data_IF_758805915223
#
_entry.id   IF_758805915223
#
_cell.length_a   1.000
_cell.length_b   1.000
_cell.length_c   1.000
_cell.angle_alpha   90.00
_cell.angle_beta   90.00
_cell.angle_gamma   90.00
#
_symmetry.space_group_name_H-M   'P 1'
#
loop_
_entity.id
_entity.type
_entity.pdbx_description
1 polymer ?
#
# COMPACT_ATOMS: atom_id res chain seq x y z
N UNK A 1 77.25 -25.11 2.49
CA UNK A 1 77.87 -24.62 2.93
C UNK A 1 77.35 -23.28 3.40
N UNK A 2 77.59 -22.91 4.57
CA UNK A 2 77.54 -21.83 5.20
C UNK A 2 76.09 -20.57 5.17
N UNK A 3 75.42 -20.55 6.12
CA UNK A 3 74.82 -19.46 7.01
C UNK A 3 74.14 -18.25 6.82
N UNK A 4 72.91 -18.45 7.01
CA UNK A 4 71.90 -17.55 7.71
C UNK A 4 72.26 -15.92 7.91
N UNK A 5 71.29 -14.78 7.93
CA UNK A 5 70.67 -14.27 9.26
C UNK A 5 71.69 -12.31 9.20
N UNK A 6 70.04 -11.98 9.24
CA UNK A 6 70.02 -10.32 9.57
C UNK A 6 70.94 -9.14 8.60
N UNK A 7 70.09 -8.26 8.26
CA UNK A 7 69.31 -7.25 8.57
C UNK A 7 68.57 -6.16 7.01
N UNK A 8 67.50 -5.51 7.22
CA UNK A 8 67.41 -4.59 7.51
C UNK A 8 65.34 -4.35 7.49
N UNK A 9 64.88 -3.89 8.84
CA UNK A 9 63.46 -3.42 8.82
C UNK A 9 63.94 -2.08 8.31
N UNK A 10 62.78 -1.18 7.70
CA UNK A 10 62.27 0.39 7.63
C UNK A 10 60.71 -0.14 7.55
N UNK A 11 60.10 -0.05 8.21
CA UNK A 11 58.59 0.68 8.84
C UNK A 11 57.75 1.09 7.60
N UNK A 12 56.33 0.39 7.29
CA UNK A 12 55.25 1.17 6.89
C UNK A 12 54.34 0.75 8.43
N UNK A 13 53.51 1.36 9.11
CA UNK A 13 53.02 1.00 9.81
C UNK A 13 51.57 1.48 9.23
N UNK A 14 50.80 0.01 8.99
CA UNK A 14 49.20 0.35 8.31
C UNK A 14 48.72 -0.59 9.32
N UNK A 15 48.00 -0.44 10.33
CA UNK A 15 47.09 -0.97 11.05
C UNK A 15 45.72 -2.19 10.39
N UNK A 16 46.06 -3.04 10.50
CA UNK A 16 44.98 -4.08 10.21
C UNK A 16 43.38 -3.43 10.96
N UNK A 17 42.57 -2.60 10.45
CA UNK A 17 41.28 -2.51 10.83
C UNK A 17 40.73 -3.98 10.78
N UNK A 18 40.80 -4.81 12.07
CA UNK A 18 39.18 -5.82 12.02
C UNK A 18 38.15 -4.93 11.84
N UNK A 19 37.39 -5.01 10.68
CA UNK A 19 36.24 -4.82 10.88
C UNK A 19 35.53 -5.74 11.35
N UNK A 20 35.14 -5.25 12.66
CA UNK A 20 34.05 -5.46 13.44
C UNK A 20 32.79 -5.68 12.46
N UNK A 21 31.77 -6.33 12.22
CA UNK A 21 30.59 -6.14 11.68
C UNK A 21 29.69 -5.59 12.78
N UNK A 22 29.42 -4.54 13.76
CA UNK A 22 28.90 -3.99 14.42
C UNK A 22 27.67 -4.00 13.84
N UNK A 23 27.02 -5.36 13.53
CA UNK A 23 25.26 -5.20 13.09
C UNK A 23 24.80 -4.72 14.28
N UNK A 24 24.00 -3.27 14.36
CA UNK A 24 23.33 -2.89 15.15
C UNK A 24 22.33 -3.91 15.86
N UNK A 25 22.55 -4.05 16.61
CA UNK A 25 21.37 -5.05 17.31
C UNK A 25 19.86 -4.78 16.96
N UNK A 26 18.87 -5.96 16.35
CA UNK A 26 17.96 -5.59 16.07
C UNK A 26 17.11 -5.29 17.29
N UNK A 27 16.39 -3.77 17.11
CA UNK A 27 16.05 -3.23 18.34
C UNK A 27 14.84 -3.90 18.29
N UNK A 28 14.56 -4.91 19.26
CA UNK A 28 13.53 -5.57 19.87
C UNK A 28 12.28 -4.38 19.73
N UNK A 29 11.40 -4.60 18.91
CA UNK A 29 9.85 -3.87 18.92
C UNK A 29 9.44 -4.12 20.18
N UNK A 30 9.90 -2.39 20.62
CA UNK A 30 9.82 -2.22 22.23
C UNK A 30 8.13 -2.67 22.28
N UNK A 31 8.26 -3.60 23.54
CA UNK A 31 6.97 -4.29 23.99
C UNK A 31 6.08 -2.61 24.40
N UNK A 32 4.77 -2.69 23.99
CA UNK A 32 3.67 -1.31 24.02
C UNK A 32 3.56 -1.56 25.61
N UNK A 33 4.01 -0.37 26.08
CA UNK A 33 3.89 -0.41 27.63
C UNK A 33 2.29 -0.84 27.84
N UNK A 34 2.14 -1.98 29.26
CA UNK A 34 0.95 -2.07 29.23
C UNK A 34 -0.28 -1.29 29.39
N UNK A 35 -0.03 -0.23 29.89
CA UNK A 35 -1.31 1.13 30.20
C UNK A 35 -1.74 1.49 28.43
N UNK A 36 -0.45 1.34 27.97
CA UNK A 36 -1.02 1.50 25.94
C UNK A 36 -1.42 0.39 25.50
N UNK A 37 -1.22 -0.87 25.93
CA UNK A 37 -2.04 -1.61 25.54
C UNK A 37 -3.81 -2.16 25.60
N UNK A 38 -3.29 -1.73 27.25
CA UNK A 38 -5.00 -1.87 27.66
C UNK A 38 -5.97 -0.56 27.01
N UNK A 39 -5.32 0.56 27.05
CA UNK A 39 -6.06 1.62 26.29
C UNK A 39 -6.26 1.39 24.56
N UNK A 40 -5.64 0.72 23.96
CA UNK A 40 -5.81 -0.09 22.67
C UNK A 40 -7.01 -0.71 22.30
N UNK A 41 -6.76 -2.08 23.19
CA UNK A 41 -8.05 -3.22 23.58
C UNK A 41 -9.42 -2.03 23.75
N UNK A 42 -9.12 -1.38 24.58
CA UNK A 42 -10.50 -1.08 25.44
C UNK A 42 -10.69 0.51 24.11
N UNK A 43 -10.28 0.80 23.04
CA UNK A 43 -10.33 1.71 21.77
C UNK A 43 -11.19 0.80 20.59
N UNK A 44 -10.66 -0.95 20.67
CA UNK A 44 -11.36 -1.49 19.73
C UNK A 44 -12.37 -2.27 19.98
N UNK A 45 -12.69 -2.60 21.11
CA UNK A 45 -13.48 -2.68 22.09
C UNK A 45 -14.98 -1.76 21.56
N UNK A 46 -14.49 -0.61 22.33
CA UNK A 46 -15.54 0.52 21.32
C UNK A 46 -16.05 0.62 20.13
N UNK A 47 -14.89 0.13 19.46
CA UNK A 47 -15.16 0.41 17.61
C UNK A 47 -16.21 -0.91 17.29
N UNK A 48 -15.67 -1.82 17.84
CA UNK A 48 -16.77 -3.26 17.91
C UNK A 48 -17.86 -3.16 18.53
N UNK A 49 -17.99 -2.00 19.34
CA UNK A 49 -19.25 -1.86 20.18
C UNK A 49 -20.36 -1.16 19.67
N UNK A 50 -19.63 -0.34 18.70
CA UNK A 50 -20.06 0.68 17.40
C UNK A 50 -20.56 -0.16 16.44
N UNK A 51 -19.78 -0.82 15.73
CA UNK A 51 -19.81 -1.72 14.46
C UNK A 51 -21.12 -2.48 14.82
N UNK A 52 -21.02 -3.30 16.11
CA UNK A 52 -22.53 -4.10 17.31
C UNK A 52 -23.77 -3.50 16.56
N UNK A 53 -23.77 -2.16 16.41
CA UNK A 53 -24.78 -1.47 16.94
C UNK A 53 -25.13 -1.12 15.40
N UNK A 54 -24.41 -0.50 14.39
CA UNK A 54 -25.01 0.24 13.48
C UNK A 54 -24.89 -0.80 12.19
N UNK A 55 -23.80 -1.72 11.79
CA UNK A 55 -23.48 -2.62 11.01
C UNK A 55 -24.92 -3.46 10.14
N UNK A 56 -25.47 -3.50 11.16
CA UNK A 56 -27.14 -4.43 10.63
C UNK A 56 -27.76 -3.48 10.22
N UNK A 57 -27.75 -2.47 9.94
CA UNK A 57 -28.61 -1.13 9.67
C UNK A 57 -27.95 -0.60 7.97
N UNK A 58 -26.77 -1.41 7.73
CA UNK A 58 -26.21 -0.69 6.85
C UNK A 58 -25.95 -1.62 4.96
N UNK A 59 -27.02 -0.61 4.56
CA UNK A 59 -27.01 -1.50 3.15
C UNK A 59 -26.74 -1.05 2.00
N UNK A 60 -25.86 -0.43 2.00
CA UNK A 60 -24.92 0.34 0.76
C UNK A 60 -23.73 0.70 1.56
N UNK A 61 -22.21 1.00 0.66
CA UNK A 61 -20.95 1.59 1.15
C UNK A 61 -20.83 2.91 1.84
N UNK A 62 -20.78 3.40 2.95
CA UNK A 62 -20.78 4.47 4.19
C UNK A 62 -19.90 4.87 3.00
N UNK A 63 -20.62 6.08 2.89
CA UNK A 63 -19.15 7.52 2.29
C UNK A 63 -18.79 8.81 3.27
N UNK A 64 -19.91 9.45 3.84
CA UNK A 64 -19.54 10.10 5.13
C UNK A 64 -20.85 10.42 5.58
N UNK A 65 -21.25 11.53 6.37
CA UNK A 65 -22.17 11.67 7.23
C UNK A 65 -23.06 13.44 5.93
N UNK A 66 -23.87 13.30 5.95
CA UNK A 66 -24.66 14.89 5.70
C UNK A 66 -26.20 14.91 6.80
N UNK A 67 -25.92 16.65 7.55
CA UNK A 67 -26.63 16.64 9.08
C UNK A 67 -26.78 15.33 9.73
N UNK A 68 -25.37 15.40 9.89
CA UNK A 68 -25.43 13.88 11.01
C UNK A 68 -26.00 11.94 10.35
N UNK A 69 -26.59 12.14 9.39
CA UNK A 69 -26.88 11.30 8.95
C UNK A 69 -25.88 10.32 7.47
N UNK A 70 -25.59 9.12 7.71
CA UNK A 70 -24.61 8.50 6.95
C UNK A 70 -25.17 8.60 5.31
N UNK A 71 -24.39 8.94 4.50
CA UNK A 71 -24.88 8.62 2.94
C UNK A 71 -24.00 7.74 2.28
N UNK A 72 -25.29 6.96 1.53
CA UNK A 72 -23.94 5.61 1.27
C UNK A 72 -24.33 5.81 -0.45
N UNK A 73 -22.89 5.04 -0.88
CA UNK A 73 -22.97 4.49 -2.17
C UNK A 73 -23.25 3.14 -2.48
N UNK A 74 -24.11 2.95 -3.49
CA UNK A 74 -24.57 1.53 -4.33
C UNK A 74 -23.46 0.94 -4.67
N UNK A 75 -22.43 1.51 -5.20
CA UNK A 75 -21.46 1.18 -6.34
C UNK A 75 -19.84 1.10 -5.95
N UNK A 76 -19.89 1.48 -4.62
CA UNK A 76 -18.98 1.73 -3.89
C UNK A 76 -17.99 2.79 -3.40
N UNK A 77 -18.40 3.85 -4.45
CA UNK A 77 -17.57 5.20 -5.08
C UNK A 77 -15.82 5.14 -4.88
N UNK A 78 -15.21 5.37 -4.77
CA UNK A 78 -13.72 5.12 -4.64
C UNK A 78 -13.28 4.70 -3.00
N UNK A 79 -14.84 4.85 -2.16
CA UNK A 79 -14.24 4.56 -0.38
C UNK A 79 -14.39 3.04 0.06
N UNK A 80 -15.39 2.33 -1.35
CA UNK A 80 -15.77 0.66 -0.81
C UNK A 80 -15.04 -0.15 -0.80
N UNK A 81 -14.25 -0.18 -0.13
CA UNK A 81 -12.99 -1.14 0.31
C UNK A 81 -13.27 -0.96 1.56
N UNK A 82 -12.79 0.09 2.25
CA UNK A 82 -12.76 0.77 3.56
C UNK A 82 -14.02 -0.30 4.73
N UNK A 83 -15.29 -0.13 4.14
CA UNK A 83 -16.13 -0.93 4.85
C UNK A 83 -16.07 -2.11 5.47
N UNK A 84 -16.04 -2.96 4.15
CA UNK A 84 -15.53 -4.31 4.41
C UNK A 84 -14.24 -4.63 4.92
N UNK A 85 -13.32 -3.59 5.10
CA UNK A 85 -11.69 -4.02 5.52
C UNK A 85 -12.00 -3.84 7.03
N UNK A 86 -13.59 -2.57 7.36
CA UNK A 86 -13.37 -2.21 9.04
C UNK A 86 -13.93 -3.50 9.42
N UNK A 87 -14.82 -4.01 8.72
CA UNK A 87 -15.65 -5.20 9.11
C UNK A 87 -14.91 -6.14 9.33
N UNK A 88 -13.69 -6.28 8.51
CA UNK A 88 -12.61 -7.71 8.76
C UNK A 88 -11.77 -7.55 10.25
N UNK A 89 -11.13 -6.18 10.27
CA UNK A 89 -10.77 -5.24 11.69
C UNK A 89 -11.88 -5.85 12.97
N UNK A 90 -12.91 -5.25 12.59
CA UNK A 90 -13.87 -5.76 14.05
C UNK A 90 -14.05 -7.81 13.69
N UNK A 91 -13.73 -8.19 13.67
CA UNK A 91 -13.67 -9.90 13.51
C UNK A 91 -12.62 -10.29 13.47
N UNK A 92 -11.57 -9.48 12.95
CA UNK A 92 -9.94 -10.23 13.92
C UNK A 92 -9.72 -9.87 15.01
N UNK A 93 -10.46 -8.56 15.42
CA UNK A 93 -10.16 -8.57 16.85
C UNK A 93 -11.04 -9.15 17.62
N UNK A 94 -12.11 -9.28 17.15
CA UNK A 94 -13.68 -9.52 18.11
C UNK A 94 -14.07 -11.01 18.19
N UNK A 95 -13.50 -11.69 16.93
CA UNK A 95 -13.89 -13.07 16.84
C UNK A 95 -15.67 -13.14 16.57
N UNK A 96 -16.35 -12.59 16.29
CA UNK A 96 -17.61 -12.61 16.23
C UNK A 96 -17.97 -12.74 14.53
N UNK A 97 -18.53 -13.60 14.18
CA UNK A 97 -18.78 -14.47 12.71
C UNK A 97 -19.75 -13.32 12.13
N UNK A 98 -20.36 -12.79 12.98
CA UNK A 98 -21.66 -11.73 12.08
C UNK A 98 -20.80 -10.74 10.95
N UNK A 99 -19.43 -10.43 11.86
CA UNK A 99 -18.46 -9.15 11.10
C UNK A 99 -17.93 -9.62 9.49
N UNK A 100 -17.79 -11.19 9.97
CA UNK A 100 -16.94 -12.01 8.60
C UNK A 100 -18.06 -12.11 7.54
N UNK A 101 -18.93 -12.44 8.38
CA UNK A 101 -20.59 -12.59 7.17
C UNK A 101 -20.61 -11.25 6.25
N UNK A 102 -21.26 -10.37 7.09
CA UNK A 102 -21.01 -8.95 6.82
C UNK A 102 -19.78 -8.01 5.59
N UNK A 103 -18.70 -8.68 6.24
CA UNK A 103 -17.24 -8.52 5.35
C UNK A 103 -17.28 -9.14 3.97
N UNK A 104 -17.43 -10.02 4.02
CA UNK A 104 -18.01 -11.13 2.87
C UNK A 104 -18.97 -10.40 1.86
N UNK A 105 -20.09 -10.63 2.43
CA UNK A 105 -21.27 -9.76 1.23
C UNK A 105 -21.13 -8.66 0.90
N UNK A 106 -20.39 -7.78 1.79
CA UNK A 106 -20.11 -6.38 1.45
C UNK A 106 -18.68 -6.38 0.26
N UNK A 107 -17.80 -6.90 0.81
CA UNK A 107 -16.89 -7.52 -0.60
C UNK A 107 -17.15 -7.68 -1.85
N UNK A 108 -18.50 -8.45 -2.00
CA UNK A 108 -18.57 -9.32 -2.93
C UNK A 108 -19.63 -8.31 -3.98
N UNK A 109 -20.42 -7.43 -3.06
CA UNK A 109 -21.08 -6.22 -3.87
C UNK A 109 -20.04 -5.23 -4.71
N UNK A 110 -18.56 -5.56 -4.84
CA UNK A 110 -17.14 -4.92 -5.36
C UNK A 110 -17.23 -5.33 -6.88
N UNK A 111 -17.53 -6.91 -7.19
CA UNK A 111 -17.11 -7.58 -8.04
C UNK A 111 -17.38 -6.75 -9.07
N UNK A 112 -18.53 -5.83 -9.39
CA UNK A 112 -18.40 -5.66 -10.57
C UNK A 112 -17.63 -4.16 -11.34
N UNK A 113 -16.78 -3.71 -9.95
CA UNK A 113 -15.61 -2.60 -10.50
C UNK A 113 -14.13 -3.65 -10.37
N UNK A 114 -13.97 -5.04 -10.67
CA UNK A 114 -12.78 -5.35 -10.96
C UNK A 114 -12.50 -4.94 -12.52
N UNK A 115 -13.43 -4.55 -13.60
CA UNK A 115 -12.92 -4.37 -15.02
C UNK A 115 -12.96 -2.54 -14.87
N UNK A 116 -13.16 -2.09 -13.87
CA UNK A 116 -13.17 -0.19 -14.12
C UNK A 116 -12.22 0.60 -14.14
N UNK A 117 -11.98 0.74 -16.06
CA UNK A 117 -11.05 1.56 -16.14
C UNK A 117 -10.95 2.89 -16.06
N UNK A 118 -11.70 3.49 -15.38
CA UNK A 118 -12.07 4.67 -15.25
C UNK A 118 -11.55 5.64 -13.76
N UNK A 119 -11.07 4.62 -13.01
CA UNK A 119 -10.33 5.28 -11.85
C UNK A 119 -9.01 4.76 -11.42
N UNK A 120 -8.20 5.26 -10.42
CA UNK A 120 -7.13 4.35 -9.75
C UNK A 120 -7.35 4.39 -8.68
N UNK A 121 -8.56 4.08 -8.13
CA UNK A 121 -8.89 3.99 -6.58
C UNK A 121 -9.32 2.51 -7.01
N UNK A 122 -8.53 1.60 -7.52
CA UNK A 122 -8.56 0.04 -7.35
C UNK A 122 -7.85 -0.54 -6.46
N UNK A 123 -7.27 -0.16 -5.68
CA UNK A 123 -6.51 -0.59 -4.70
C UNK A 123 -6.83 -0.27 -3.39
N UNK A 124 -7.84 1.35 -3.24
CA UNK A 124 -8.69 0.94 -2.26
C UNK A 124 -9.73 0.31 -2.04
N UNK A 125 -10.32 -0.08 -3.07
CA UNK A 125 -11.37 -1.01 -3.48
C UNK A 125 -11.46 -2.12 -3.24
N UNK A 126 -10.25 -2.73 -3.69
CA UNK A 126 -9.97 -4.74 -3.64
C UNK A 126 -8.86 -4.76 -2.16
N UNK A 127 -7.91 -3.81 -1.95
CA UNK A 127 -6.76 -4.20 -1.22
C UNK A 127 -7.57 -4.59 0.49
N UNK A 128 -7.93 -3.38 0.82
CA UNK A 128 -8.89 -3.73 2.33
C UNK A 128 -10.14 -4.76 1.94
N UNK A 129 -10.53 -4.70 1.10
CA UNK A 129 -11.73 -5.72 0.74
C UNK A 129 -11.16 -7.25 0.07
N UNK A 130 -10.96 -7.39 -0.99
CA UNK A 130 -10.93 -8.81 -1.54
C UNK A 130 -9.39 -9.46 -1.50
N UNK A 131 -8.23 -8.53 -1.65
CA UNK A 131 -7.10 -9.06 -0.95
C UNK A 131 -7.60 -9.95 0.58
N UNK A 132 -8.00 -8.57 1.56
CA UNK A 132 -8.10 -9.24 2.62
C UNK A 132 -8.73 -10.48 2.82
N UNK A 133 -9.95 -10.66 2.22
CA UNK A 133 -11.05 -11.83 1.86
C UNK A 133 -10.15 -13.12 2.03
N UNK A 134 -9.27 -13.07 0.91
CA UNK A 134 -8.54 -14.09 0.24
C UNK A 134 -7.47 -14.29 1.22
N UNK A 135 -6.32 -13.65 2.05
CA UNK A 135 -5.69 -13.88 3.09
C UNK A 135 -6.87 -14.49 4.45
N UNK A 136 -7.33 -14.56 4.18
CA UNK A 136 -8.55 -14.67 5.69
C UNK A 136 -9.63 -15.82 5.50
N UNK A 137 -9.43 -16.44 4.11
CA UNK A 137 -10.52 -17.62 3.66
C UNK A 137 -9.55 -18.65 2.50
N UNK A 138 -9.00 -18.32 2.51
CA UNK A 138 -8.13 -18.62 1.21
C UNK A 138 -8.92 -19.41 -0.56
N UNK A 139 -10.35 -18.12 -0.26
CA UNK A 139 -11.19 -19.01 -1.74
C UNK A 139 -10.31 -17.86 -2.72
N UNK A 140 -10.26 -18.98 -3.79
CA UNK A 140 -9.13 -18.41 -4.66
C UNK A 140 -10.20 -17.35 -5.90
N UNK A 141 -11.42 -17.31 -6.13
CA UNK A 141 -12.14 -16.26 -6.16
C UNK A 141 -12.24 -14.30 -6.13
N UNK A 142 -11.39 -14.49 -4.32
CA UNK A 142 -10.97 -13.14 -4.46
C UNK A 142 -9.55 -12.60 -4.76
N UNK A 143 -8.89 -13.80 -4.95
CA UNK A 143 -7.59 -13.60 -5.45
C UNK A 143 -7.97 -13.38 -6.77
N UNK A 144 -8.18 -14.24 -7.86
CA UNK A 144 -8.42 -14.36 -8.90
C UNK A 144 -9.29 -12.46 -9.28
N UNK A 145 -9.88 -12.42 -8.45
CA UNK A 145 -10.84 -10.98 -8.47
C UNK A 145 -10.08 -9.77 -8.31
N UNK A 146 -9.12 -9.78 -7.35
CA UNK A 146 -8.38 -9.14 -6.99
C UNK A 146 -7.11 -8.71 -7.86
N UNK A 147 -6.50 -9.53 -8.84
CA UNK A 147 -5.79 -9.85 -9.49
C UNK A 147 -6.37 -8.99 -11.13
N UNK A 148 -7.64 -9.48 -10.85
CA UNK A 148 -8.26 -8.57 -12.49
C UNK A 148 -8.58 -7.12 -12.19
N UNK A 149 -8.81 -6.27 -11.08
CA UNK A 149 -8.60 -5.44 -10.75
C UNK A 149 -7.16 -4.76 -10.73
N UNK A 150 -6.11 -5.36 -10.56
CA UNK A 150 -5.05 -4.73 -10.45
C UNK A 150 -4.40 -4.76 -12.20
N UNK A 151 -4.81 -6.10 -13.32
CA UNK A 151 -5.00 -5.89 -14.43
C UNK A 151 -5.81 -4.77 -15.19
N UNK A 152 -6.80 -3.81 -14.52
CA UNK A 152 -7.53 -2.53 -14.87
C UNK A 152 -7.21 -1.37 -14.46
N UNK A 153 -6.13 -1.18 -13.39
CA UNK A 153 -5.83 -0.43 -12.78
C UNK A 153 -4.54 0.15 -13.65
N UNK A 154 -3.59 -1.12 -14.45
CA UNK A 154 -2.47 -0.47 -14.88
C UNK A 154 -2.30 -0.50 -16.48
N UNK A 155 -3.76 -0.32 -16.96
CA UNK A 155 -4.34 -0.20 -17.85
C UNK A 155 -4.40 1.47 -18.08
N UNK A 156 -4.41 2.01 -16.91
CA UNK A 156 -4.16 3.39 -16.57
C UNK A 156 -2.51 3.77 -16.37
N UNK A 157 -1.87 3.12 -16.74
CA UNK A 157 -0.19 3.70 -16.63
C UNK A 157 0.02 4.49 -18.33
N UNK A 158 0.73 5.50 -18.10
CA UNK A 158 0.88 6.32 -19.14
C UNK A 158 2.81 5.82 -18.80
N UNK A 159 3.49 5.36 -19.71
CA UNK A 159 4.63 4.66 -20.07
C UNK A 159 5.97 6.02 -20.22
N UNK A 160 5.43 6.92 -20.83
CA UNK A 160 6.34 7.64 -21.06
C UNK A 160 6.67 9.18 -20.08
N UNK A 161 5.14 9.32 -19.50
CA UNK A 161 5.52 10.17 -18.22
C UNK A 161 5.42 8.98 -16.66
N UNK A 162 5.50 7.43 -17.10
CA UNK A 162 5.45 6.77 -15.72
C UNK A 162 4.82 7.21 -14.66
N UNK A 163 4.00 7.37 -14.66
CA UNK A 163 2.49 7.39 -14.03
C UNK A 163 1.50 6.77 -14.32
N UNK A 164 0.53 6.55 -13.52
CA UNK A 164 -0.69 5.94 -12.98
C UNK A 164 -1.75 7.27 -13.36
N UNK A 165 -2.46 7.48 -14.59
CA UNK A 165 -3.85 8.80 -14.62
C UNK A 165 -4.95 8.26 -13.45
N UNK A 166 -5.39 9.73 -12.74
CA UNK A 166 -6.03 9.62 -11.35
C UNK A 166 -7.48 9.25 -11.97
N UNK A 167 -8.30 9.87 -13.08
CA UNK A 167 -9.42 9.91 -13.01
C UNK A 167 -9.68 10.04 -14.75
N UNK A 168 -10.49 9.65 -15.05
CA UNK A 168 -11.33 10.01 -16.33
C UNK A 168 -11.07 8.40 -17.70
N UNK A 169 -12.44 8.29 -18.43
CA UNK A 169 -11.94 6.94 -19.68
C UNK A 169 -10.96 7.23 -20.13
N UNK A 170 -10.12 6.40 -20.49
CA UNK A 170 -8.85 5.82 -20.64
C UNK A 170 -8.73 6.64 -22.52
N UNK A 171 -9.65 6.76 -22.93
CA UNK A 171 -9.80 8.01 -24.13
C UNK A 171 -9.89 9.11 -24.09
N UNK A 172 -10.55 9.58 -23.15
CA UNK A 172 -10.78 11.22 -22.53
C UNK A 172 -9.69 12.01 -22.08
N UNK A 173 -9.39 13.06 -23.01
CA UNK A 173 -8.00 13.63 -23.05
C UNK A 173 -8.26 14.57 -21.87
N UNK A 174 -8.65 14.73 -20.70
CA UNK A 174 -9.05 16.15 -19.79
C UNK A 174 -8.17 15.83 -18.82
N UNK A 175 -8.36 14.66 -18.30
CA UNK A 175 -7.44 13.97 -17.45
C UNK A 175 -6.57 13.39 -17.83
N UNK A 176 -6.30 13.39 -18.55
CA UNK A 176 -5.34 11.80 -19.46
C UNK A 176 -3.68 11.91 -18.85
N UNK A 177 -3.06 13.20 -18.25
CA UNK A 177 -1.89 13.93 -17.48
C UNK A 177 -2.20 14.20 -16.08
N UNK A 178 -3.08 13.61 -15.91
CA UNK A 178 -3.73 14.18 -14.05
C UNK A 178 -2.92 13.36 -13.20
N UNK A 179 -1.85 13.36 -12.30
CA UNK A 179 -2.09 12.58 -11.05
C UNK A 179 -2.21 13.23 -10.07
N UNK A 180 -2.50 12.14 -8.82
CA UNK A 180 -2.81 12.38 -7.55
C UNK A 180 -2.01 11.60 -6.62
N UNK A 181 -1.86 12.68 -5.37
CA UNK A 181 -1.26 11.40 -4.08
C UNK A 181 -1.69 10.60 -3.89
N UNK A 182 -2.89 10.43 -3.56
CA UNK A 182 -4.20 9.37 -3.18
C UNK A 182 -3.63 7.81 -4.24
N UNK A 183 -3.17 8.24 -5.08
CA UNK A 183 -2.50 6.93 -6.15
C UNK A 183 -1.61 5.78 -5.85
N UNK A 184 -0.42 6.93 -4.80
CA UNK A 184 0.19 5.82 -3.51
C UNK A 184 -0.42 4.76 -3.39
N UNK A 185 -1.92 4.62 -2.63
CA UNK A 185 -2.11 4.05 -1.40
C UNK A 185 -2.91 2.94 -2.51
N UNK A 186 -2.74 3.49 -3.61
CA UNK A 186 -3.35 2.00 -4.66
C UNK A 186 -2.44 1.31 -5.48
N UNK A 187 -1.18 1.45 -5.14
CA UNK A 187 0.02 1.05 -5.33
C UNK A 187 -0.04 -1.05 -4.67
N UNK A 188 -0.37 -0.98 -3.48
CA UNK A 188 -0.15 -2.31 -2.83
C UNK A 188 -0.92 -3.23 -3.39
N UNK A 189 -2.26 -3.00 -4.27
CA UNK A 189 -2.73 -3.95 -5.25
C UNK A 189 -2.15 -4.41 -6.52
N UNK A 190 -0.99 -3.39 -6.97
CA UNK A 190 0.00 -3.88 -7.62
C UNK A 190 0.98 -5.28 -7.40
N UNK A 191 1.63 -4.73 -6.39
CA UNK A 191 2.56 -5.57 -5.44
C UNK A 191 1.81 -6.79 -5.15
N UNK A 192 0.47 -6.43 -4.90
CA UNK A 192 0.05 -8.16 -4.35
C UNK A 192 -0.34 -8.82 -5.78
N UNK A 193 -0.52 -8.41 -6.96
CA UNK A 193 -0.49 -8.81 -7.95
C UNK A 193 0.66 -9.50 -8.59
N UNK A 194 1.44 -8.64 -8.69
CA UNK A 194 2.88 -9.47 -8.73
C UNK A 194 3.34 -10.38 -8.00
N UNK A 195 3.23 -10.77 -6.60
CA UNK A 195 3.48 -11.39 -5.91
C UNK A 195 2.88 -12.93 -5.93
N UNK A 196 1.64 -12.45 -6.41
CA UNK A 196 0.49 -13.59 -6.86
C UNK A 196 0.62 -14.44 -8.23
N UNK A 197 0.88 -13.86 -8.91
CA UNK A 197 1.21 -14.46 -10.38
C UNK A 197 2.61 -14.66 -10.95
N UNK A 198 3.73 -13.94 -10.41
CA UNK A 198 5.07 -14.04 -10.85
C UNK A 198 5.28 -12.70 -11.72
N UNK A 199 4.41 -11.98 -12.13
CA UNK A 199 4.17 -11.13 -13.26
C UNK A 199 5.32 -10.12 -12.75
N UNK A 200 6.38 -9.15 -13.30
CA UNK A 200 7.36 -8.25 -12.99
C UNK A 200 6.52 -7.02 -13.32
N UNK A 201 5.63 -6.59 -13.77
CA UNK A 201 4.87 -5.64 -14.67
C UNK A 201 4.41 -4.98 -13.92
N UNK A 202 3.47 -5.66 -12.84
CA UNK A 202 2.76 -4.78 -11.61
C UNK A 202 3.82 -4.08 -11.00
N UNK A 203 4.40 -4.75 -10.35
CA UNK A 203 5.40 -4.27 -9.18
C UNK A 203 6.29 -3.20 -9.96
N UNK A 204 6.93 -3.25 -10.98
CA UNK A 204 7.71 -2.19 -12.09
C UNK A 204 6.56 -1.18 -12.36
N UNK A 205 5.52 -0.97 -12.87
CA UNK A 205 4.15 0.00 -12.71
C UNK A 205 4.26 0.84 -11.56
N UNK A 206 4.01 -0.01 -10.27
CA UNK A 206 4.50 0.68 -9.24
C UNK A 206 5.49 1.44 -8.58
N UNK A 207 6.74 0.64 -8.74
CA UNK A 207 8.14 1.61 -8.46
C UNK A 207 8.19 2.58 -9.31
N UNK A 208 7.74 2.55 -10.34
CA UNK A 208 8.02 3.46 -11.60
C UNK A 208 6.86 5.13 -10.85
N UNK A 209 5.81 4.87 -10.79
CA UNK A 209 4.89 5.47 -10.44
C UNK A 209 5.38 6.27 -9.67
N UNK A 210 5.61 5.67 -7.73
CA UNK A 210 5.86 6.58 -7.04
C UNK A 210 7.19 7.15 -6.91
N UNK A 211 8.21 6.56 -8.20
CA UNK A 211 9.88 7.25 -8.24
C UNK A 211 8.75 8.55 -9.02
N UNK A 212 7.86 9.00 -9.75
CA UNK A 212 7.60 9.87 -10.60
C UNK A 212 6.95 10.87 -9.78
N UNK A 213 6.47 10.49 -8.73
CA UNK A 213 6.13 11.10 -7.36
C UNK A 213 6.44 11.76 -6.54
N UNK A 214 7.58 10.87 -6.19
CA UNK A 214 9.16 11.06 -5.22
C UNK A 214 9.29 12.64 -5.96
N UNK A 215 9.81 12.56 -7.25
CA UNK A 215 10.44 13.27 -8.17
C UNK A 215 9.80 14.38 -8.01
N UNK A 216 8.30 15.08 -8.47
CA UNK A 216 7.48 15.82 -8.64
C UNK A 216 6.62 16.59 -7.61
N UNK A 217 6.42 15.76 -6.76
CA UNK A 217 4.80 16.35 -5.66
C UNK A 217 5.86 16.20 -4.26
N UNK A 218 7.33 15.85 -4.02
CA UNK A 218 8.41 16.33 -3.13
C UNK A 218 8.58 17.87 -3.22
N UNK A 219 8.63 18.96 -2.21
CA UNK A 219 9.19 20.65 -1.97
C UNK A 219 10.33 20.07 -1.21
N UNK A 220 10.88 21.54 -1.55
CA UNK A 220 12.01 20.89 -0.62
C UNK A 220 12.23 21.40 0.87
N UNK A 221 10.57 21.59 1.02
CA UNK A 221 10.29 22.02 2.67
C UNK A 221 9.60 20.12 3.25
N UNK A 222 9.29 19.18 2.40
CA UNK A 222 8.85 17.75 2.34
C UNK A 222 7.35 18.14 2.58
N UNK A 223 6.93 19.41 2.45
CA UNK A 223 5.45 19.34 2.18
C UNK A 223 4.93 18.91 0.66
N UNK A 224 4.10 18.90 0.12
CA UNK A 224 3.31 18.08 -0.97
C UNK A 224 2.21 18.63 -1.30
N UNK A 225 1.78 18.71 -2.74
CA UNK A 225 0.79 19.06 -3.45
C UNK A 225 0.02 18.28 -3.21
N UNK A 226 -0.95 18.26 -3.59
CA UNK A 226 -2.56 17.33 -3.73
C UNK A 226 -2.36 16.58 -5.37
N UNK A 227 -1.82 17.71 -6.89
CA UNK A 227 -1.90 16.96 -7.67
C UNK A 227 -0.45 17.55 -8.53
N UNK A 228 -0.49 16.69 -9.37
CA UNK A 228 0.33 17.07 -10.40
C UNK A 228 -0.01 16.45 -11.77
N UNK A 229 0.40 17.39 -12.87
CA UNK A 229 -0.55 17.71 -13.90
C UNK A 229 1.29 17.55 -14.83
N UNK A 230 1.07 16.71 -15.88
CA UNK A 230 1.91 16.04 -16.90
C UNK A 230 1.29 16.15 -18.40
N UNK A 231 2.04 15.81 -19.39
CA UNK A 231 1.89 16.10 -20.70
C UNK A 231 1.75 14.86 -21.14
N UNK A 232 0.30 14.31 -21.49
CA UNK A 232 0.19 12.91 -21.48
C UNK A 232 1.18 12.12 -22.94
N UNK A 233 1.17 13.14 -23.85
CA UNK A 233 1.92 12.25 -25.47
C UNK A 233 3.36 12.30 -25.22
N UNK A 234 4.37 13.38 -24.16
CA UNK A 234 5.54 13.50 -24.12
C UNK A 234 6.34 13.45 -22.30
N UNK A 235 5.52 13.28 -21.43
CA UNK A 235 5.52 12.75 -20.47
C UNK A 235 6.04 13.32 -19.37
N UNK A 236 6.01 14.99 -20.02
CA UNK A 236 6.75 16.06 -19.51
C UNK A 236 5.92 16.84 -18.00
N UNK A 237 6.82 16.98 -17.00
CA UNK A 237 5.84 17.45 -16.02
C UNK A 237 5.34 18.82 -16.16
N UNK A 238 3.92 19.55 -16.09
CA UNK A 238 3.82 20.77 -16.12
C UNK A 238 3.53 21.57 -14.71
N UNK A 239 3.22 20.91 -14.05
CA UNK A 239 3.32 21.51 -12.50
C UNK A 239 1.86 21.03 -11.41
N UNK A 240 2.30 21.98 -10.44
CA UNK A 240 1.48 21.03 -8.78
C UNK A 240 0.00 21.71 -9.01
N UNK A 241 -1.38 21.02 -8.92
CA UNK A 241 -2.20 21.83 -8.84
C UNK A 241 -3.04 21.45 -7.39
N UNK A 242 -4.61 21.45 -7.16
CA UNK A 242 -5.41 20.79 -6.02
C UNK A 242 -6.78 20.59 -6.68
N UNK A 243 -7.38 19.82 -6.23
CA UNK A 243 -8.88 19.80 -6.17
C UNK A 243 -9.40 19.54 -4.73
N UNK A 244 -8.61 19.28 -3.61
CA UNK A 244 -9.58 19.56 -2.30
C UNK A 244 -8.27 20.38 -1.32
N UNK A 245 -6.98 20.48 -1.71
CA UNK A 245 -6.14 21.58 -0.72
C UNK A 245 -6.48 22.89 -1.17
N UNK A 246 -6.44 23.85 -0.26
CA UNK A 246 -6.53 25.17 0.01
C UNK A 246 -6.16 25.96 -1.54
N UNK A 247 -4.99 25.57 -1.97
CA UNK A 247 -4.52 25.96 -3.37
C UNK A 247 -3.56 25.09 -3.72
N UNK A 248 -2.79 25.05 -4.88
CA UNK A 248 -1.84 24.10 -5.42
C UNK A 248 -0.31 24.55 -4.04
N UNK A 249 -0.45 25.59 -3.74
CA UNK A 249 0.85 25.84 -2.89
C UNK A 249 0.36 25.38 -1.53
N UNK A 250 -0.38 24.90 -0.77
CA UNK A 250 -0.70 24.31 -0.10
C UNK A 250 -0.38 23.00 0.44
N UNK A 251 -0.13 22.69 1.75
CA UNK A 251 0.30 21.22 2.13
C UNK A 251 -1.41 20.82 2.32
N UNK A 252 -2.16 20.12 2.27
CA UNK A 252 -3.44 19.31 2.15
C UNK A 252 -2.95 18.50 2.75
N UNK A 253 -3.39 17.85 4.33
CA UNK A 253 -3.19 17.01 5.04
C UNK A 253 -3.87 15.20 4.96
N UNK A 254 -4.48 15.00 4.34
CA UNK A 254 -4.69 14.11 3.85
C UNK A 254 -3.81 13.61 2.58
N UNK A 255 -3.84 14.08 1.93
CA UNK A 255 -2.66 14.44 1.03
C UNK A 255 -1.36 13.84 1.42
N UNK A 256 -0.90 14.97 2.22
CA UNK A 256 0.68 14.74 2.97
C UNK A 256 0.47 12.99 3.48
N UNK A 257 -0.49 12.90 4.09
CA UNK A 257 -0.48 11.56 5.03
C UNK A 257 -0.39 10.03 3.65
N UNK A 258 -1.04 10.24 3.04
CA UNK A 258 -0.87 9.20 1.63
C UNK A 258 0.33 9.51 1.23
N UNK A 259 0.97 10.02 0.65
CA UNK A 259 2.61 10.58 0.43
C UNK A 259 3.51 9.96 1.56
N UNK A 260 3.05 10.16 3.01
CA UNK A 260 4.38 9.49 4.23
C UNK A 260 3.99 8.10 4.19
N UNK A 261 2.76 7.58 3.66
CA UNK A 261 2.55 6.48 4.35
C UNK A 261 3.20 5.20 3.19
N UNK A 262 3.50 5.86 2.23
CA UNK A 262 3.87 4.80 1.14
C UNK A 262 5.63 5.31 0.52
N UNK A 263 5.94 6.04 1.11
CA UNK A 263 7.21 5.96 1.19
C UNK A 263 7.89 4.54 1.20
N UNK A 264 8.64 3.94 0.39
CA UNK A 264 9.44 2.79 0.43
C UNK A 264 10.29 2.50 1.38
N UNK A 265 9.76 2.03 2.34
CA UNK A 265 10.89 0.90 3.54
C UNK A 265 12.05 1.19 2.84
N UNK A 266 13.04 1.75 3.00
CA UNK A 266 14.19 1.81 2.24
C UNK A 266 14.42 0.54 1.86
N UNK A 267 14.35 -0.03 0.84
CA UNK A 267 15.30 -1.53 0.55
C UNK A 267 17.24 -1.24 0.61
N UNK A 268 17.63 -1.11 1.66
CA UNK A 268 19.01 -1.37 1.92
C UNK A 268 18.97 -2.44 2.51
N UNK A 269 18.92 -3.47 1.35
CA UNK A 269 19.10 -4.52 1.89
C UNK A 269 20.06 -5.20 0.38
N UNK A 270 21.37 -5.74 0.70
CA UNK A 270 22.37 -5.73 -0.66
C UNK A 270 21.65 -6.81 -1.43
N UNK A 271 22.04 -6.64 -2.97
CA UNK A 271 21.19 -6.93 -3.84
C UNK A 271 22.39 -8.41 -3.98
N UNK A 272 22.00 -9.75 -4.02
CA UNK A 272 22.94 -10.93 -4.81
C UNK A 272 23.39 -11.30 -4.08
N UNK A 273 22.94 -12.90 -4.15
CA UNK A 273 23.29 -14.18 -3.97
C UNK A 273 22.08 -15.03 -3.82
N UNK A 274 22.58 -16.22 -5.43
CA UNK A 274 21.66 -17.54 -5.99
C UNK A 274 21.82 -18.46 -5.23
N UNK A 275 20.93 -18.46 -4.36
CA UNK A 275 20.78 -19.97 -4.27
C UNK A 275 19.18 -20.95 -4.74
N UNK A 276 19.10 -21.54 -5.05
CA UNK A 276 17.84 -22.31 -5.40
C UNK A 276 16.96 -22.72 -4.03
N UNK A 277 15.88 -22.93 -3.80
CA UNK A 277 15.58 -23.51 -2.89
C UNK A 277 15.07 -24.95 -2.27
N UNK A 278 15.61 -25.49 -1.25
CA UNK A 278 15.36 -27.15 -1.48
C UNK A 278 13.51 -26.85 -1.32
N UNK A 279 13.12 -28.15 -1.53
CA UNK A 279 12.01 -28.73 -1.35
C UNK A 279 11.76 -29.61 0.11
N UNK A 280 10.84 -28.94 0.47
CA UNK A 280 10.31 -30.00 1.71
C UNK A 280 9.34 -29.19 2.96
N UNK A 281 7.60 -29.96 2.54
CA UNK A 281 6.95 -30.26 4.08
C UNK A 281 6.44 -28.61 4.21
N UNK A 282 4.84 -28.50 4.31
CA UNK A 282 4.30 -28.11 4.90
C UNK A 282 4.14 -28.14 6.09
N UNK A 283 3.72 -26.31 6.92
CA UNK A 283 3.45 -26.20 8.09
C UNK A 283 2.38 -26.10 8.63
N UNK A 284 1.64 -26.82 9.56
CA UNK A 284 0.99 -26.72 11.08
C UNK A 284 0.73 -25.29 11.50
N UNK A 285 -0.17 -24.86 11.15
CA UNK A 285 -0.56 -23.46 11.67
C UNK A 285 -0.22 -23.65 13.40
N UNK A 286 -0.36 -22.81 14.45
CA UNK A 286 -0.24 -22.11 15.41
C UNK A 286 -1.53 -21.68 15.68
N UNK A 287 -2.35 -21.38 15.09
CA UNK A 287 -3.58 -20.55 15.48
C UNK A 287 -4.51 -21.43 15.95
N UNK A 288 -4.83 -22.95 16.40
CA UNK A 288 -5.97 -23.71 16.71
C UNK A 288 -5.78 -23.68 17.84
N UNK A 289 -6.24 -22.71 19.27
CA UNK A 289 -7.02 -22.90 20.42
C UNK A 289 -8.19 -21.96 20.92
#
# INVERSE_FOLDING_TARGET
>A
MSVSRRALLTTAAGTAVAATSIAPPAQAAQKVPGHAAATLDATADYAVAKLRAVAPGVSGFPVGTRFEKWTYSQNGDWVGGFWPGTLWMAWLHSGEERFRTLALASAEKLAPRQDDTGTHDLGFLFYPSWVTAWRLTGDDKWRTGAIRAASSLIRRYNPKGRFIRAWGALNDPANAGRVIMDTMMNLDLLAFASSQTGDGKYLDIAVEHARTTQRNFLRPDGSTPHVYDFDPASGAPLGPGTVQGYSPASCWSRGQAWGSTDSPRSTAGPAGGNSSPPRASSPTSPWAR
#
